data_IF_007726829989
#
_entry.id   IF_007726829989
#
_cell.length_a   1.000
_cell.length_b   1.000
_cell.length_c   1.000
_cell.angle_alpha   90.00
_cell.angle_beta   90.00
_cell.angle_gamma   90.00
#
_symmetry.space_group_name_H-M   'P 1'
#
loop_
_entity.id
_entity.type
_entity.pdbx_description
1 polymer ?
#
# COMPACT_ATOMS: atom_id res chain seq x y z
N UNK A 1 31.95 29.64 18.80
CA UNK A 1 31.96 29.53 16.74
C UNK A 1 31.02 28.07 16.88
N UNK A 2 30.17 28.47 15.70
CA UNK A 2 29.16 27.10 15.08
C UNK A 2 30.09 26.15 14.99
N UNK A 3 30.18 25.18 15.11
CA UNK A 3 30.72 23.25 14.73
C UNK A 3 30.57 23.49 13.31
N UNK A 4 31.35 22.49 12.88
CA UNK A 4 31.43 22.55 11.39
C UNK A 4 30.34 21.81 10.66
N UNK A 5 29.18 20.73 12.06
CA UNK A 5 28.15 20.28 12.03
C UNK A 5 27.25 21.39 11.48
N UNK A 6 26.92 22.23 12.30
CA UNK A 6 26.07 23.36 12.38
C UNK A 6 26.01 23.86 10.64
N UNK A 7 27.11 24.65 10.09
CA UNK A 7 27.54 24.73 8.77
C UNK A 7 26.86 24.07 7.63
N UNK A 8 27.06 22.89 7.84
CA UNK A 8 26.77 21.60 6.88
C UNK A 8 24.81 21.41 6.60
N UNK A 9 23.89 22.22 7.73
CA UNK A 9 22.62 21.83 7.84
C UNK A 9 21.76 22.25 6.40
N UNK A 10 22.43 23.97 6.38
CA UNK A 10 21.74 24.25 5.35
C UNK A 10 21.86 23.41 4.10
N UNK A 11 23.56 23.32 3.42
CA UNK A 11 23.44 22.65 2.11
C UNK A 11 22.98 20.70 2.51
N UNK A 12 22.55 20.14 3.87
CA UNK A 12 22.31 18.98 3.84
C UNK A 12 20.62 19.07 3.49
N UNK A 13 20.23 20.54 4.05
CA UNK A 13 18.35 20.52 3.57
C UNK A 13 18.54 20.73 2.09
N UNK A 14 19.02 21.39 1.33
CA UNK A 14 19.21 21.66 0.19
C UNK A 14 19.52 20.29 -0.60
N UNK A 15 20.27 19.59 -0.04
CA UNK A 15 20.33 17.70 -0.64
C UNK A 15 19.55 17.23 -0.36
N UNK A 16 18.13 17.40 -0.18
CA UNK A 16 17.18 16.47 -0.20
C UNK A 16 16.52 16.58 -1.70
N UNK A 17 16.47 18.07 -1.96
CA UNK A 17 16.03 17.93 -3.73
C UNK A 17 16.23 17.55 -4.33
N UNK A 18 15.63 17.03 -5.99
CA UNK A 18 15.96 15.64 -6.71
C UNK A 18 17.22 17.05 -7.52
N UNK A 19 18.43 16.17 -8.21
CA UNK A 19 18.97 16.32 -8.94
C UNK A 19 20.34 17.39 -8.22
N UNK A 20 20.32 18.16 -6.92
CA UNK A 20 20.87 18.65 -5.75
C UNK A 20 22.29 17.84 -5.42
N UNK A 21 22.76 17.31 -6.03
CA UNK A 21 24.11 16.29 -5.41
C UNK A 21 24.73 17.17 -4.99
N UNK A 22 25.16 18.29 -5.46
CA UNK A 22 26.59 19.37 -5.55
C UNK A 22 26.54 19.59 -3.82
N UNK A 23 25.57 19.71 -3.10
CA UNK A 23 24.95 20.02 -1.37
C UNK A 23 25.09 18.89 -0.91
N UNK A 24 25.27 17.86 -1.25
CA UNK A 24 25.76 16.64 -0.18
C UNK A 24 26.91 16.94 0.68
N UNK A 25 26.91 17.13 1.94
CA UNK A 25 28.28 17.25 2.72
C UNK A 25 28.72 16.00 3.37
N UNK A 26 28.42 15.08 2.85
CA UNK A 26 28.89 13.66 3.05
C UNK A 26 28.50 12.64 1.80
N UNK A 27 29.04 12.55 0.62
CA UNK A 27 28.91 11.49 -0.27
C UNK A 27 29.53 9.78 0.14
N UNK A 28 28.81 8.99 0.71
CA UNK A 28 28.90 7.84 1.14
C UNK A 28 27.78 6.91 0.99
N UNK A 29 28.54 5.62 0.38
CA UNK A 29 27.48 4.72 0.13
C UNK A 29 26.80 4.55 1.70
N UNK A 30 25.79 4.28 1.56
CA UNK A 30 24.36 3.62 2.67
C UNK A 30 24.55 2.08 2.75
N UNK A 31 24.44 1.77 3.90
CA UNK A 31 24.72 -0.16 3.94
C UNK A 31 22.81 -0.09 3.49
N UNK A 32 22.37 -1.16 2.96
CA UNK A 32 21.39 -2.27 3.11
C UNK A 32 20.56 -1.97 3.99
N UNK A 33 21.29 -1.89 5.21
CA UNK A 33 20.68 -2.00 6.83
C UNK A 33 20.51 -0.59 7.48
N UNK A 34 21.16 0.26 6.89
CA UNK A 34 20.86 1.75 7.28
C UNK A 34 20.01 2.26 6.25
N UNK A 35 19.52 1.94 4.94
CA UNK A 35 18.73 2.13 4.22
C UNK A 35 17.76 1.50 4.46
N UNK A 36 17.48 0.28 5.02
CA UNK A 36 16.36 -0.45 5.56
C UNK A 36 15.47 0.21 7.09
N UNK A 37 16.54 1.20 8.04
CA UNK A 37 15.89 2.14 8.87
C UNK A 37 15.54 3.36 8.50
N UNK A 38 16.35 3.80 7.08
CA UNK A 38 15.55 4.68 6.74
C UNK A 38 14.34 5.04 6.00
N UNK A 39 13.76 3.86 5.60
CA UNK A 39 12.12 2.97 5.07
C UNK A 39 11.58 2.76 6.03
N UNK A 40 10.65 3.71 6.36
CA UNK A 40 9.58 3.20 7.04
C UNK A 40 8.67 1.97 5.79
N UNK A 41 8.64 0.79 5.90
CA UNK A 41 8.20 -0.10 5.04
C UNK A 41 6.86 -0.31 6.00
N UNK A 42 6.25 0.56 6.85
CA UNK A 42 4.43 1.00 6.82
C UNK A 42 3.58 0.69 5.33
N UNK A 43 4.13 -0.31 4.87
CA UNK A 43 2.59 0.16 4.27
C UNK A 43 1.58 -0.98 4.14
N UNK A 44 0.59 0.12 3.98
CA UNK A 44 -0.36 -1.35 4.14
C UNK A 44 -0.84 -2.38 3.08
N UNK A 45 -1.69 -3.43 3.20
CA UNK A 45 -1.68 -4.76 2.60
C UNK A 45 -3.01 -3.98 1.46
N UNK A 46 -2.10 -3.99 0.43
CA UNK A 46 -3.11 -3.41 -0.88
C UNK A 46 -3.95 -4.43 -1.43
N UNK A 47 -3.89 -5.80 -1.31
CA UNK A 47 -4.83 -7.02 -1.73
C UNK A 47 -3.89 -7.12 -3.17
N UNK A 48 -4.85 -7.82 -3.98
CA UNK A 48 -4.77 -8.44 -5.37
C UNK A 48 -5.77 -8.02 -6.28
N UNK A 49 -5.21 -7.41 -7.27
CA UNK A 49 -6.07 -6.44 -8.12
C UNK A 49 -6.22 -7.38 -9.35
N UNK A 50 -5.71 -8.01 -9.74
CA UNK A 50 -5.73 -9.75 -10.80
C UNK A 50 -5.57 -10.94 -10.98
N UNK A 51 -5.61 -11.68 -11.94
CA UNK A 51 -5.24 -13.39 -11.29
C UNK A 51 -5.82 -14.18 -9.71
N UNK A 52 -6.97 -13.86 -9.46
CA UNK A 52 -7.89 -13.91 -8.27
C UNK A 52 -8.79 -14.78 -8.92
N UNK A 53 -8.82 -15.97 -7.81
CA UNK A 53 -9.90 -16.99 -8.08
C UNK A 53 -11.51 -16.55 -9.38
N UNK A 54 -11.88 -15.46 -9.10
CA UNK A 54 -12.48 -15.27 -10.19
C UNK A 54 -12.26 -13.77 -11.14
N UNK A 55 -10.83 -13.54 -11.62
CA UNK A 55 -10.42 -12.80 -12.12
C UNK A 55 -9.86 -11.65 -11.66
N UNK A 56 -10.42 -10.47 -11.80
CA UNK A 56 -9.82 -9.14 -10.99
C UNK A 56 -10.74 -9.24 -9.81
N UNK A 57 -10.39 -8.06 -9.40
CA UNK A 57 -10.65 -7.57 -7.73
C UNK A 57 -12.43 -7.38 -7.98
N UNK A 58 -12.87 -8.05 -7.03
CA UNK A 58 -14.14 -7.50 -6.83
C UNK A 58 -15.00 -5.94 -7.02
N UNK A 59 -13.77 -4.95 -5.63
CA UNK A 59 -13.98 -3.55 -5.79
C UNK A 59 -12.39 -3.06 -5.49
N UNK A 60 -11.97 -1.98 -5.65
CA UNK A 60 -11.49 -1.23 -5.02
C UNK A 60 -11.94 -0.11 -3.94
N UNK A 61 -11.08 0.03 -3.05
CA UNK A 61 -11.54 1.00 -2.02
C UNK A 61 -9.82 1.91 -1.51
N UNK A 62 -10.21 2.52 -0.94
CA UNK A 62 -9.10 3.59 -0.23
C UNK A 62 -8.52 3.16 0.78
N UNK A 63 -7.31 3.25 1.46
CA UNK A 63 -6.36 2.44 2.45
C UNK A 63 -6.86 3.94 3.45
N UNK A 64 -6.40 3.99 4.64
CA UNK A 64 -6.33 5.04 5.46
C UNK A 64 -4.81 5.88 5.15
N UNK A 65 -3.82 5.28 4.04
CA UNK A 65 -2.77 6.19 3.51
C UNK A 65 -3.10 6.57 2.65
N UNK A 66 -3.94 6.38 1.50
CA UNK A 66 -4.88 6.70 0.05
C UNK A 66 -4.03 6.36 -0.91
N UNK A 67 -3.89 4.87 -0.76
CA UNK A 67 -3.76 3.37 -1.62
C UNK A 67 -4.75 2.61 -2.01
N UNK A 68 -4.45 2.35 -2.70
CA UNK A 68 -5.33 1.50 -3.11
C UNK A 68 -5.89 0.54 -2.92
N UNK A 69 -6.95 -0.21 -2.13
CA UNK A 69 -7.32 -1.25 -1.95
C UNK A 69 -7.98 -2.63 -2.52
N UNK A 70 -7.28 -3.53 -3.20
CA UNK A 70 -8.04 -4.21 -4.34
C UNK A 70 -9.22 -5.68 -2.83
N UNK A 71 -10.17 -5.23 -3.10
CA UNK A 71 -10.96 -6.42 -2.26
C UNK A 71 -11.39 -7.31 -2.96
N UNK A 72 -11.20 -8.69 -2.23
CA UNK A 72 -11.75 -9.95 -2.75
C UNK A 72 -12.46 -10.65 -1.54
N UNK A 73 -12.83 -11.49 -1.74
CA UNK A 73 -13.55 -12.54 -0.81
C UNK A 73 -13.11 -13.51 -0.77
N UNK A 74 -11.95 -13.90 -2.04
CA UNK A 74 -10.98 -15.20 -1.25
C UNK A 74 -9.28 -14.50 -0.93
N UNK A 75 -9.11 -15.34 -0.07
CA UNK A 75 -7.72 -15.52 0.51
C UNK A 75 -6.90 -16.09 -0.13
N UNK A 76 -6.47 -15.47 -1.39
CA UNK A 76 -5.31 -16.38 -2.79
C UNK A 76 -4.13 -15.63 -2.88
N UNK A 77 -2.87 -16.77 -3.00
CA UNK A 77 -1.22 -16.32 -2.73
C UNK A 77 -1.49 -15.60 -3.47
N UNK A 78 -0.86 -14.00 -3.03
CA UNK A 78 -0.16 -13.05 -3.65
C UNK A 78 0.54 -13.08 -5.13
N UNK A 79 1.45 -13.89 -5.06
CA UNK A 79 2.70 -14.22 -6.32
C UNK A 79 1.72 -15.06 -7.15
N UNK A 80 0.87 -16.09 -7.12
CA UNK A 80 0.55 -17.16 -8.14
C UNK A 80 -0.92 -16.41 -8.62
N UNK A 81 -1.03 -17.26 -10.08
CA UNK A 81 -2.37 -16.87 -10.87
C UNK A 81 -3.04 -18.29 -9.69
N UNK A 82 -4.47 -17.45 -9.64
CA UNK A 82 -5.55 -18.27 -8.72
C UNK A 82 -6.44 -18.34 -9.88
N UNK A 83 -6.10 -17.88 -10.98
CA UNK A 83 -7.60 -17.80 -11.64
C UNK A 83 -7.94 -19.46 -11.97
N UNK A 84 -9.72 -19.59 -11.52
CA UNK A 84 -10.10 -20.57 -11.81
C UNK A 84 -9.62 -21.79 -10.66
N UNK A 85 -9.11 -21.77 -9.81
CA UNK A 85 -8.83 -21.99 -8.78
C UNK A 85 -9.74 -21.86 -7.58
N UNK A 86 -9.77 -22.96 -7.13
CA UNK A 86 -10.96 -23.29 -5.59
C UNK A 86 -10.01 -22.60 -4.30
N UNK A 87 -10.81 -21.36 -4.14
CA UNK A 87 -10.16 -20.90 -2.91
C UNK A 87 -11.81 -20.17 -1.50
N UNK A 88 -11.56 -20.64 -0.43
CA UNK A 88 -12.31 -20.46 0.05
C UNK A 88 -12.07 -18.56 0.31
N UNK A 89 -13.45 -18.01 0.53
CA UNK A 89 -13.96 -17.16 0.93
C UNK A 89 -15.23 -16.68 1.22
N UNK A 90 -14.73 -15.87 2.59
CA UNK A 90 -15.74 -15.41 4.21
C UNK A 90 -15.51 -14.02 4.16
N UNK A 91 -16.20 -13.53 4.35
CA UNK A 91 -16.38 -11.56 4.74
C UNK A 91 -17.04 -11.88 5.90
N UNK A 92 -16.52 -11.15 7.17
CA UNK A 92 -17.72 -10.65 7.72
C UNK A 92 -17.83 -9.00 7.87
N UNK A 93 -18.67 -8.39 7.98
CA UNK A 93 -19.33 -6.90 8.08
C UNK A 93 -19.60 -7.23 9.52
N UNK A 94 -19.48 -6.09 10.50
CA UNK A 94 -19.15 -5.77 11.32
C UNK A 94 -19.86 -4.09 11.33
N UNK A 95 -20.55 -3.33 12.38
CA UNK A 95 -20.82 -2.22 12.70
C UNK A 95 -22.29 -2.13 13.41
N UNK A 96 -22.10 -0.75 14.25
CA UNK A 96 -23.56 -0.47 14.57
C UNK A 96 -24.53 0.00 13.77
N UNK A 97 -25.69 -0.59 14.16
CA UNK A 97 -27.40 -0.03 13.38
C UNK A 97 -27.39 1.67 12.85
N UNK A 98 -27.73 1.15 11.66
CA UNK A 98 -27.53 2.72 10.44
C UNK A 98 -25.93 2.92 10.34
N UNK A 99 -24.83 1.84 10.52
CA UNK A 99 -23.53 2.19 9.76
C UNK A 99 -23.66 1.81 8.35
N UNK A 100 -24.32 1.54 7.91
CA UNK A 100 -24.70 1.07 6.24
C UNK A 100 -23.86 -0.18 5.90
N UNK A 101 -24.36 -0.76 6.91
CA UNK A 101 -23.76 -2.31 6.71
C UNK A 101 -24.26 -3.28 5.36
N UNK A 102 -25.43 -3.00 5.42
CA UNK A 102 -26.53 -3.63 4.49
C UNK A 102 -26.43 -3.18 3.06
N UNK A 103 -25.90 -1.73 3.24
CA UNK A 103 -25.30 -1.03 2.09
C UNK A 103 -24.10 -1.46 1.35
N UNK A 104 -23.26 -1.64 2.32
CA UNK A 104 -22.06 -1.80 1.79
C UNK A 104 -22.07 -3.22 1.09
N UNK A 105 -22.87 -4.67 1.90
CA UNK A 105 -23.06 -5.84 1.26
C UNK A 105 -23.81 -5.53 -0.28
N UNK A 106 -24.97 -4.87 -0.19
CA UNK A 106 -25.24 -4.80 -1.62
C UNK A 106 -24.32 -4.38 -2.67
N UNK A 107 -23.39 -3.75 -2.66
CA UNK A 107 -22.41 -3.10 -3.16
C UNK A 107 -21.60 -3.99 -3.55
N UNK A 108 -21.03 -4.65 -2.62
CA UNK A 108 -20.19 -5.91 -2.63
C UNK A 108 -20.62 -6.55 -3.87
N UNK A 109 -21.94 -7.00 -3.50
CA UNK A 109 -22.62 -8.11 -4.57
C UNK A 109 -23.42 -7.78 -5.63
N UNK A 110 -23.27 -6.51 -5.79
CA UNK A 110 -23.69 -5.91 -7.51
C UNK A 110 -22.19 -5.53 -8.04
N UNK A 111 -21.08 -5.27 -7.81
CA UNK A 111 -19.69 -5.25 -7.87
C UNK A 111 -19.60 -6.83 -8.54
N UNK A 112 -19.54 -7.63 -7.84
CA UNK A 112 -19.86 -9.25 -8.25
C UNK A 112 -20.17 -9.75 -9.61
N UNK A 113 -21.29 -8.95 -9.53
CA UNK A 113 -22.23 -9.49 -10.76
C UNK A 113 -21.84 -8.32 -12.05
N UNK A 114 -20.98 -7.41 -11.88
CA UNK A 114 -20.41 -6.96 -12.70
C UNK A 114 -19.33 -7.58 -13.57
N UNK A 115 -18.31 -7.86 -12.45
CA UNK A 115 -17.25 -9.09 -12.78
C UNK A 115 -17.52 -10.11 -13.45
N UNK A 116 -18.50 -10.71 -13.07
CA UNK A 116 -18.82 -12.11 -13.76
C UNK A 116 -19.55 -12.28 -14.38
#
# INVERSE_FOLDING_TARGET
>A
MPSFLDLALESGFFAQLPNNYEHRPRPAPITSLNFFSLNSFHNFMNGKANKNPWGEAVSMFQSTSGTPYFFNFHNSPKYENSFAKKYDGNTLVFGKTGAGKTTLVNFLLSQFFECA
#
